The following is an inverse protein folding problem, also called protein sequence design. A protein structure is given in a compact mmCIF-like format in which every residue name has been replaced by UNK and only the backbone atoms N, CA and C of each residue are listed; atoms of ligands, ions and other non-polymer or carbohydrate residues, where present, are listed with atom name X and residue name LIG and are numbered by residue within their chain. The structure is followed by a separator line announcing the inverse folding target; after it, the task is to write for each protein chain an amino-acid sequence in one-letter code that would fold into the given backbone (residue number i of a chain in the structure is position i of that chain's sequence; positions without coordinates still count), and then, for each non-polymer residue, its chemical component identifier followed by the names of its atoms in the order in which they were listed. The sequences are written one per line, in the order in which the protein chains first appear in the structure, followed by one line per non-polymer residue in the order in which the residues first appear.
data_IF_972956327868
#
_entry.id   IF_972956327868
#
_cell.length_a   1.000
_cell.length_b   1.000
_cell.length_c   1.000
_cell.angle_alpha   90.00
_cell.angle_beta   90.00
_cell.angle_gamma   90.00
#
_symmetry.space_group_name_H-M   'P 1'
#
loop_
_entity.id
_entity.type
_entity.pdbx_description
1 polymer ?
#
# COMPACT_ATOMS: atom_id res chain seq x y z
N UNK A 1 -2.45 1.33 -16.41
CA UNK A 1 -2.19 3.24 -16.67
C UNK A 1 -2.99 4.01 -15.80
N UNK A 2 -4.36 3.72 -16.55
CA UNK A 2 -4.68 4.89 -15.57
C UNK A 2 -5.25 4.88 -14.05
N UNK A 3 -4.98 3.93 -13.70
CA UNK A 3 -4.79 4.37 -12.13
C UNK A 3 -3.60 4.46 -11.35
N UNK A 4 -2.78 4.37 -12.20
CA UNK A 4 -1.33 5.34 -11.90
C UNK A 4 -1.15 6.28 -12.10
N UNK A 5 -1.99 7.04 -13.02
CA UNK A 5 -2.30 8.63 -13.53
C UNK A 5 -2.92 9.04 -12.18
N UNK A 6 -4.42 7.98 -11.92
CA UNK A 6 -5.13 8.73 -10.96
C UNK A 6 -4.59 8.71 -9.17
N UNK A 7 -3.28 7.92 -9.19
CA UNK A 7 -2.90 7.69 -8.23
C UNK A 7 -2.07 8.74 -7.87
N UNK A 8 -1.57 9.14 -8.82
CA UNK A 8 -0.43 10.35 -9.15
C UNK A 8 -1.04 11.59 -8.43
N UNK A 9 -2.44 11.49 -9.67
CA UNK A 9 -3.61 13.35 -9.60
C UNK A 9 -3.98 13.15 -7.93
N UNK A 10 -4.32 12.11 -7.77
CA UNK A 10 -4.32 12.35 -6.20
C UNK A 10 -3.57 12.60 -4.92
N UNK A 11 -2.07 12.16 -5.38
CA UNK A 11 -0.83 12.32 -4.26
C UNK A 11 -0.43 14.04 -4.71
N UNK A 12 -1.09 14.82 -5.47
CA UNK A 12 -0.89 16.16 -5.29
C UNK A 12 -2.30 17.16 -5.07
N UNK A 13 -3.02 16.25 -4.84
CA UNK A 13 -4.52 17.48 -3.54
C UNK A 13 -3.98 17.61 -2.40
N UNK A 14 -2.93 16.59 -1.92
CA UNK A 14 -2.92 16.93 -0.38
C UNK A 14 -1.33 17.68 -0.32
N UNK A 15 -0.89 18.05 -1.42
CA UNK A 15 0.20 18.85 -1.08
C UNK A 15 -0.13 20.25 -0.83
N UNK A 16 0.10 21.26 -0.25
CA UNK A 16 0.34 22.70 0.32
C UNK A 16 1.14 23.46 -0.99
N UNK A 17 1.96 23.36 -1.51
CA UNK A 17 2.56 23.80 -2.97
C UNK A 17 3.31 22.54 -4.03
N UNK A 18 1.98 22.34 -4.73
CA UNK A 18 2.83 21.16 -5.62
C UNK A 18 3.66 21.74 -6.56
N UNK A 19 4.04 22.84 -6.90
CA UNK A 19 4.50 23.59 -7.51
C UNK A 19 5.64 23.19 -7.42
N UNK A 20 6.18 23.11 -6.02
CA UNK A 20 7.35 22.70 -5.53
C UNK A 20 7.58 20.92 -5.62
N UNK A 21 6.90 20.32 -5.67
CA UNK A 21 7.02 18.78 -5.50
C UNK A 21 8.16 18.35 -6.52
N UNK A 22 8.68 18.18 -7.58
CA UNK A 22 10.46 18.39 -8.11
C UNK A 22 11.19 17.91 -7.02
N UNK A 23 11.46 19.14 -5.93
CA UNK A 23 11.91 18.79 -4.97
C UNK A 23 11.89 17.72 -3.86
N UNK A 24 11.10 17.39 -4.22
CA UNK A 24 11.05 16.02 -3.27
C UNK A 24 11.45 14.91 -3.92
N UNK A 25 12.34 15.00 -5.21
CA UNK A 25 13.21 14.16 -5.85
C UNK A 25 14.80 14.38 -5.44
N UNK A 26 15.29 15.50 -4.38
CA UNK A 26 16.79 16.20 -4.78
C UNK A 26 17.08 14.82 -3.56
N UNK A 27 16.85 14.48 -2.29
CA UNK A 27 17.61 13.68 -2.02
C UNK A 27 17.32 12.21 -1.76
N UNK A 28 17.49 11.83 -3.04
CA UNK A 28 17.42 10.23 -3.70
C UNK A 28 18.73 9.18 -2.88
N UNK A 29 19.44 10.12 -2.45
CA UNK A 29 20.56 8.72 -1.69
C UNK A 29 19.52 8.49 -0.11
N UNK A 30 19.19 9.46 0.68
CA UNK A 30 18.81 9.16 2.12
C UNK A 30 17.32 9.11 2.31
N UNK A 31 16.90 9.77 1.46
CA UNK A 31 14.99 10.06 1.65
C UNK A 31 14.78 8.29 0.80
N UNK A 32 13.60 7.59 1.57
CA UNK A 32 12.61 6.98 0.69
C UNK A 32 11.69 7.20 -0.12
N UNK A 33 11.16 8.60 0.41
CA UNK A 33 9.95 9.67 -0.47
C UNK A 33 10.61 9.61 -1.61
N UNK A 34 11.75 9.94 -1.21
CA UNK A 34 12.83 10.97 -2.87
C UNK A 34 12.72 9.70 -4.12
N UNK A 35 13.10 8.42 -3.50
CA UNK A 35 13.37 7.19 -4.39
C UNK A 35 11.84 6.98 -4.70
N UNK A 36 10.79 7.06 -4.35
CA UNK A 36 9.47 6.58 -4.53
C UNK A 36 9.34 8.00 -5.73
N UNK A 37 9.61 9.11 -5.37
CA UNK A 37 9.18 10.22 -6.69
C UNK A 37 9.72 9.97 -8.18
N UNK A 38 11.12 9.13 -7.92
CA UNK A 38 11.48 9.00 -8.84
C UNK A 38 11.23 7.55 -9.77
N UNK A 39 10.79 6.52 -8.80
CA UNK A 39 10.51 5.27 -8.84
C UNK A 39 9.06 5.57 -10.02
N UNK A 40 8.26 6.04 -9.49
CA UNK A 40 7.02 5.95 -9.84
C UNK A 40 6.57 6.80 -11.60
N UNK A 41 7.44 7.75 -11.65
CA UNK A 41 7.52 8.42 -13.18
C UNK A 41 8.25 7.36 -14.38
N UNK A 42 9.26 6.67 -13.73
CA UNK A 42 10.27 5.40 -14.39
C UNK A 42 9.62 4.29 -14.39
N UNK A 43 8.29 4.08 -13.58
CA UNK A 43 7.35 2.91 -13.73
C UNK A 43 6.05 2.84 -14.68
N UNK A 44 5.51 4.20 -14.54
CA UNK A 44 4.98 5.34 -15.34
C UNK A 44 5.10 5.25 -16.86
N UNK A 45 6.15 5.41 -17.41
CA UNK A 45 7.29 5.38 -18.22
C UNK A 45 7.28 4.40 -19.31
N UNK A 46 7.74 3.26 -18.30
CA UNK A 46 7.74 1.72 -18.37
C UNK A 46 6.42 1.28 -19.09
N UNK A 47 5.63 1.44 -17.80
CA UNK A 47 4.53 0.73 -18.92
C UNK A 47 3.46 1.29 -19.83
N UNK A 48 3.78 2.77 -20.14
CA UNK A 48 3.57 3.44 -21.44
C UNK A 48 3.93 3.06 -22.18
N UNK A 49 5.18 2.57 -22.42
CA UNK A 49 6.19 2.24 -23.29
C UNK A 49 6.02 0.67 -23.84
N UNK A 50 5.95 -0.07 -23.04
CA UNK A 50 5.20 -1.39 -23.46
C UNK A 50 3.82 -1.32 -23.94
N UNK A 51 2.88 -0.24 -23.38
CA UNK A 51 1.23 -0.09 -24.12
C UNK A 51 1.82 0.13 -25.38
N UNK A 52 2.29 1.28 -25.54
CA UNK A 52 3.05 1.72 -26.99
C UNK A 52 2.89 0.98 -27.83
N UNK A 53 4.33 -0.10 -27.29
CA UNK A 53 4.78 -1.65 -28.43
C UNK A 53 3.53 -2.09 -28.83
N UNK A 54 3.45 -2.25 -27.90
CA UNK A 54 1.36 -3.32 -27.88
C UNK A 54 0.39 -2.96 -29.00
N UNK A 55 0.55 -1.79 -28.81
CA UNK A 55 -0.76 -0.51 -29.68
C UNK A 55 0.02 -0.24 -31.15
N UNK A 56 0.94 -0.39 -31.32
CA UNK A 56 1.43 0.31 -32.46
C UNK A 56 2.41 -0.87 -33.59
N UNK A 57 2.04 -2.40 -33.01
CA UNK A 57 2.84 -3.38 -33.59
C UNK A 57 4.18 -3.29 -33.62
N UNK A 58 5.03 -2.27 -33.14
CA UNK A 58 6.55 -2.09 -33.61
C UNK A 58 7.27 -3.05 -32.68
N UNK A 59 7.57 -4.05 -32.62
CA UNK A 59 8.47 -4.95 -31.65
C UNK A 59 9.95 -5.46 -32.29
N UNK A 60 10.63 -4.31 -32.82
CA UNK A 60 11.55 -5.05 -33.35
C UNK A 60 12.33 -6.00 -32.71
N UNK A 61 13.69 -6.11 -33.74
CA UNK A 61 14.30 -7.77 -33.94
C UNK A 61 14.34 -8.56 -32.20
N UNK A 62 14.37 -10.13 -32.52
CA UNK A 62 14.11 -10.96 -31.64
C UNK A 62 15.41 -11.39 -31.71
N UNK A 63 15.93 -12.09 -30.72
CA UNK A 63 16.94 -12.85 -30.35
C UNK A 63 16.23 -13.94 -29.12
N UNK A 64 16.90 -14.92 -29.70
CA UNK A 64 16.86 -16.69 -28.33
C UNK A 64 17.73 -16.30 -27.57
N UNK A 65 17.20 -16.62 -26.34
CA UNK A 65 17.64 -16.68 -25.01
C UNK A 65 17.72 -18.19 -24.89
N UNK A 66 18.14 -19.60 -25.29
CA UNK A 66 18.07 -20.88 -25.48
C UNK A 66 16.38 -21.41 -25.83
N UNK A 67 15.41 -21.18 -25.16
CA UNK A 67 13.92 -21.67 -25.84
C UNK A 67 13.24 -20.34 -25.62
N UNK A 68 13.53 -19.21 -24.90
CA UNK A 68 12.64 -17.83 -24.78
C UNK A 68 13.05 -17.08 -25.72
N UNK A 69 12.14 -16.92 -26.74
CA UNK A 69 12.44 -15.11 -27.36
C UNK A 69 12.60 -14.34 -26.75
N UNK A 70 13.17 -13.42 -26.59
CA UNK A 70 13.68 -12.10 -26.19
C UNK A 70 13.40 -11.10 -27.15
N UNK A 71 11.93 -10.35 -27.11
CA UNK A 71 11.80 -9.40 -27.86
C UNK A 71 11.49 -7.80 -27.12
N UNK A 72 11.20 -6.58 -27.71
CA UNK A 72 11.53 -5.08 -26.88
C UNK A 72 10.69 -5.60 -26.23
N UNK A 73 9.43 -5.97 -26.18
CA UNK A 73 8.13 -6.04 -25.12
C UNK A 73 8.35 -7.10 -24.16
N UNK A 74 9.65 -7.85 -24.20
CA UNK A 74 9.64 -9.16 -23.07
C UNK A 74 10.44 -7.94 -22.29
N UNK A 75 11.88 -7.22 -22.76
CA UNK A 75 12.67 -6.27 -22.00
C UNK A 75 11.74 -5.27 -21.35
N UNK A 76 10.82 -4.66 -22.04
CA UNK A 76 10.20 -3.61 -21.55
C UNK A 76 9.36 -3.83 -20.65
N UNK A 77 8.57 -5.00 -20.45
CA UNK A 77 7.76 -5.61 -19.56
C UNK A 77 8.83 -6.42 -18.45
N UNK A 78 9.91 -6.60 -18.63
CA UNK A 78 10.35 -6.88 -17.45
C UNK A 78 11.04 -5.86 -16.42
N UNK A 79 11.56 -4.78 -17.55
CA UNK A 79 12.02 -3.13 -16.77
C UNK A 79 10.72 -3.17 -15.97
N UNK A 80 9.36 -3.03 -16.86
CA UNK A 80 8.25 -2.13 -15.48
C UNK A 80 7.84 -3.23 -14.57
N UNK A 81 8.00 -4.36 -14.52
CA UNK A 81 7.66 -5.70 -13.39
C UNK A 81 9.06 -4.96 -12.57
N UNK A 82 9.47 -5.19 -12.61
CA UNK A 82 11.33 -4.75 -11.75
C UNK A 82 10.90 -3.27 -11.01
N UNK A 83 10.61 -2.27 -11.76
CA UNK A 83 9.99 -0.72 -11.46
C UNK A 83 8.93 -1.24 -10.44
N UNK A 84 7.76 -1.69 -10.93
CA UNK A 84 7.00 -1.90 -9.79
C UNK A 84 7.27 -2.42 -8.77
N UNK A 85 8.09 -3.24 -8.18
CA UNK A 85 8.38 -3.81 -6.99
C UNK A 85 9.73 -3.11 -6.21
N UNK A 86 10.10 -2.29 -7.37
CA UNK A 86 11.04 -1.30 -6.75
C UNK A 86 10.17 -0.13 -5.65
N UNK A 87 8.83 0.37 -6.70
CA UNK A 87 7.98 1.19 -6.39
C UNK A 87 7.32 0.77 -4.95
N UNK A 88 6.74 -0.45 -5.02
CA UNK A 88 6.33 -1.16 -3.59
C UNK A 88 7.16 -1.00 -2.26
N UNK A 89 8.47 -1.37 -3.05
CA UNK A 89 9.12 -1.49 -1.57
C UNK A 89 9.05 -0.34 -1.09
N UNK A 90 9.41 0.87 -2.10
CA UNK A 90 9.77 2.28 -1.89
C UNK A 90 8.97 2.98 -0.55
N UNK A 91 7.46 2.89 -1.13
CA UNK A 91 6.09 3.21 -0.46
C UNK A 91 6.60 2.08 0.88
N UNK A 92 6.61 1.31 1.13
CA UNK A 92 6.36 -0.07 2.31
C UNK A 92 7.84 1.03 3.31
N UNK A 93 8.89 1.32 2.65
CA UNK A 93 9.87 1.72 3.16
C UNK A 93 10.15 3.27 3.73
N UNK A 94 9.41 4.17 3.26
CA UNK A 94 8.78 5.12 3.38
C UNK A 94 8.11 5.24 5.26
N UNK A 95 7.30 4.00 5.20
CA UNK A 95 6.88 3.95 6.61
C UNK A 95 7.83 2.83 7.73
N UNK A 96 8.11 2.09 7.05
CA UNK A 96 8.87 0.86 7.69
C UNK A 96 10.36 1.30 8.73
N UNK A 97 11.06 3.05 7.68
CA UNK A 97 12.12 3.26 8.37
C UNK A 97 11.92 4.34 9.40
N UNK A 98 10.38 4.99 9.74
CA UNK A 98 10.40 5.81 11.26
C UNK A 98 10.77 4.97 12.12
N UNK A 99 11.47 4.74 12.73
CA UNK A 99 11.70 4.22 13.81
C UNK A 99 10.49 4.68 15.15
N UNK A 100 10.49 5.85 15.10
CA UNK A 100 9.61 6.38 16.06
C UNK A 100 8.13 6.22 16.14
N UNK A 101 7.78 5.16 14.99
CA UNK A 101 6.03 4.67 14.98
C UNK A 101 6.35 3.15 15.03
N UNK A 102 6.49 2.70 16.02
CA UNK A 102 7.17 1.37 16.17
C UNK A 102 5.76 0.09 15.52
N UNK A 103 4.60 0.49 15.12
CA UNK A 103 3.52 0.25 14.33
C UNK A 103 4.04 -0.01 12.70
N UNK A 104 4.92 1.19 12.82
CA UNK A 104 5.19 0.70 11.18
C UNK A 104 6.46 0.34 11.13
N UNK A 105 7.63 1.07 11.89
CA UNK A 105 9.34 0.11 11.70
C UNK A 105 9.12 -1.18 12.06
N UNK A 106 9.01 -2.13 10.81
CA UNK A 106 9.02 -3.42 10.73
C UNK A 106 8.80 -3.58 8.97
N UNK A 107 9.72 -4.99 9.43
CA UNK A 107 9.67 -5.60 7.47
C UNK A 107 8.70 -5.68 7.20
N UNK A 108 7.53 -6.48 7.97
CA UNK A 108 5.99 -6.79 7.69
C UNK A 108 5.40 -5.71 6.80
N UNK A 109 5.51 -4.40 7.32
CA UNK A 109 5.13 -3.03 6.85
C UNK A 109 5.26 -3.51 5.00
N UNK A 110 6.41 -3.57 4.68
CA UNK A 110 7.06 -3.73 3.02
C UNK A 110 6.19 -4.79 2.54
N UNK A 111 6.55 -5.89 3.65
CA UNK A 111 6.10 -7.37 3.01
C UNK A 111 4.32 -7.19 2.30
N UNK A 112 3.09 -6.43 3.33
CA UNK A 112 2.10 -6.40 3.29
C UNK A 112 2.33 -5.36 2.01
N UNK A 113 2.69 -4.19 1.69
CA UNK A 113 2.41 -3.55 0.61
C UNK A 113 2.79 -4.37 -0.39
N UNK A 114 4.22 -4.90 -0.61
CA UNK A 114 3.83 -6.12 -1.91
C UNK A 114 3.12 -7.12 -1.86
N UNK A 115 2.62 -7.55 -1.19
CA UNK A 115 1.35 -8.71 -1.09
C UNK A 115 0.28 -7.83 -1.13
N UNK A 116 -0.53 -6.65 -1.07
CA UNK A 116 -1.47 -6.33 -1.43
C UNK A 116 -1.27 -5.43 -2.71
N UNK A 117 -0.57 -4.95 -3.16
CA UNK A 117 -0.44 -5.02 -4.82
C UNK A 117 -0.02 -6.01 -5.73
N UNK A 118 0.53 -7.04 -5.43
CA UNK A 118 0.59 -8.34 -5.93
C UNK A 118 -0.98 -9.06 -5.94
N UNK A 119 -1.74 -8.77 -4.73
CA UNK A 119 -2.80 -9.94 -4.80
C UNK A 119 -4.16 -8.82 -5.92
N UNK A 120 -4.10 -7.32 -5.08
CA UNK A 120 -5.37 -6.46 -6.72
C UNK A 120 -4.87 -6.51 -7.71
N UNK A 121 -3.31 -6.62 -8.22
CA UNK A 121 -3.02 -6.75 -9.04
C UNK A 121 -3.22 -7.66 -9.99
N UNK A 122 -2.85 -9.24 -9.43
CA UNK A 122 -3.34 -10.57 -10.39
C UNK A 122 -4.80 -10.48 -9.89
N UNK A 123 -5.95 -9.87 -9.09
CA UNK A 123 -6.89 -10.21 -9.44
C UNK A 123 -8.08 -9.24 -10.43
N UNK A 124 -6.90 -8.11 -10.47
CA UNK A 124 -7.20 -6.71 -12.08
C UNK A 124 -7.15 -8.14 -13.21
N UNK A 125 -5.85 -8.60 -13.23
CA UNK A 125 -5.41 -9.18 -14.59
C UNK A 125 -6.61 -10.53 -14.74
N UNK A 126 -6.97 -10.91 -13.89
CA UNK A 126 -7.95 -12.39 -13.54
C UNK A 126 -9.21 -11.59 -14.44
N UNK A 127 -9.57 -10.59 -14.13
CA UNK A 127 -11.13 -9.58 -14.55
C UNK A 127 -10.46 -9.52 -15.97
N UNK A 128 -9.44 -9.18 -16.52
CA UNK A 128 -9.26 -8.63 -17.77
C UNK A 128 -8.96 -10.07 -18.28
N UNK A 129 -8.28 -10.99 -18.18
CA UNK A 129 -8.40 -12.45 -18.70
C UNK A 129 -9.64 -13.02 -19.25
N UNK A 130 -10.63 -12.60 -18.03
CA UNK A 130 -12.08 -13.60 -18.41
C UNK A 130 -12.82 -12.92 -19.81
N UNK A 131 -12.41 -11.46 -20.18
CA UNK A 131 -13.04 -10.48 -20.99
C UNK A 131 -12.12 -10.65 -22.16
N UNK A 132 -10.87 -10.63 -22.62
CA UNK A 132 -9.72 -10.86 -23.21
C UNK A 132 -8.81 -12.43 -23.68
N UNK A 133 -8.69 -13.18 -22.67
CA UNK A 133 -7.93 -14.02 -22.80
C UNK A 133 -7.94 -15.11 -21.73
N UNK A 134 -9.34 -15.84 -22.34
CA UNK A 134 -9.87 -16.82 -20.90
C UNK A 134 -9.26 -17.84 -20.28
N UNK A 135 -8.34 -18.40 -21.48
CA UNK A 135 -7.16 -19.22 -20.59
C UNK A 135 -5.98 -18.27 -19.69
N UNK A 136 -6.16 -17.47 -19.40
CA UNK A 136 -4.84 -17.06 -18.31
C UNK A 136 -6.09 -16.71 -16.86
N UNK A 137 -7.05 -17.05 -16.86
CA UNK A 137 -8.17 -16.39 -15.79
C UNK A 137 -7.60 -17.40 -14.71
N UNK A 138 -7.36 -18.57 -14.96
CA UNK A 138 -6.61 -19.75 -13.74
C UNK A 138 -5.55 -19.20 -13.51
N UNK A 139 -4.36 -19.29 -13.73
CA UNK A 139 -3.35 -18.80 -13.99
C UNK A 139 -3.32 -16.87 -12.72
N UNK A 140 -4.00 -16.13 -13.54
CA UNK A 140 -4.33 -14.82 -12.56
C UNK A 140 -4.99 -15.17 -11.56
N UNK A 141 -6.47 -15.86 -11.08
CA UNK A 141 -7.23 -16.13 -10.46
C UNK A 141 -6.45 -16.73 -8.86
N UNK A 142 -5.70 -17.88 -9.41
CA UNK A 142 -4.79 -18.70 -8.62
C UNK A 142 -4.35 -17.92 -7.45
N UNK A 143 -2.90 -17.22 -8.80
CA UNK A 143 -2.23 -16.15 -7.77
C UNK A 143 -2.50 -15.30 -7.39
N UNK A 144 -4.01 -14.08 -7.72
CA UNK A 144 -4.78 -13.55 -7.23
C UNK A 144 -5.12 -14.07 -5.39
N UNK A 145 -5.21 -15.38 -5.23
CA UNK A 145 -6.07 -15.90 -4.28
C UNK A 145 -4.66 -16.19 -3.56
N UNK A 146 -3.55 -16.98 -3.52
CA UNK A 146 -2.17 -17.14 -3.32
C UNK A 146 -2.07 -15.77 -2.51
N UNK A 147 -1.53 -14.88 -3.22
CA UNK A 147 -1.31 -13.78 -2.63
C UNK A 147 -2.28 -13.00 -1.52
N UNK A 148 -3.39 -13.00 -1.42
CA UNK A 148 -4.44 -12.75 -1.15
C UNK A 148 -4.39 -13.78 0.58
N UNK A 149 -3.94 -15.30 0.41
CA UNK A 149 -4.14 -15.57 1.70
C UNK A 149 -2.51 -14.98 2.43
N UNK A 150 -1.30 -14.89 1.67
CA UNK A 150 -0.36 -14.49 1.97
C UNK A 150 -0.33 -13.32 2.81
N UNK A 151 -0.92 -12.53 2.04
CA UNK A 151 -1.50 -11.29 2.76
C UNK A 151 -2.21 -10.99 3.75
N UNK A 152 -3.37 -11.77 4.09
CA UNK A 152 -3.57 -12.20 5.26
C UNK A 152 -2.93 -12.66 6.54
N UNK A 153 -2.08 -13.99 6.34
CA UNK A 153 -1.30 -14.47 7.21
C UNK A 153 -0.51 -12.76 7.63
N UNK A 154 0.45 -12.61 6.89
CA UNK A 154 1.51 -11.33 7.29
C UNK A 154 0.65 -9.85 8.14
N UNK A 155 -0.37 -9.65 7.67
CA UNK A 155 -0.84 -8.38 7.82
C UNK A 155 -2.02 -9.10 9.27
N UNK A 156 -2.39 -10.34 9.74
CA UNK A 156 -2.59 -10.58 10.97
C UNK A 156 -1.05 -11.10 11.89
N UNK A 157 -0.03 -11.37 11.43
CA UNK A 157 0.92 -10.93 12.35
C UNK A 157 1.41 -9.78 12.72
N UNK A 158 1.62 -8.87 11.67
CA UNK A 158 1.41 -7.23 12.17
C UNK A 158 0.44 -7.16 12.94
N UNK A 159 -0.78 -7.34 13.05
CA UNK A 159 -1.79 -6.78 13.83
C UNK A 159 -1.03 -7.52 15.53
N UNK A 160 -0.92 -8.83 15.35
CA UNK A 160 -0.98 -9.49 16.43
C UNK A 160 0.35 -8.69 17.12
N UNK A 161 1.46 -8.51 16.38
CA UNK A 161 2.49 -8.10 16.97
C UNK A 161 2.19 -6.30 17.80
N UNK A 162 1.64 -5.54 16.94
CA UNK A 162 1.14 -4.44 17.33
C UNK A 162 0.24 -4.26 18.69
N UNK A 163 -0.83 -4.69 18.48
CA UNK A 163 -1.84 -5.07 19.80
C UNK A 163 -0.31 -5.73 21.20
N UNK A 164 0.64 -6.20 21.37
CA UNK A 164 1.51 -6.44 22.03
C UNK A 164 3.18 -5.45 21.91
N UNK A 165 2.59 -4.27 21.61
CA UNK A 165 3.95 -3.59 21.64
C UNK A 165 3.97 -2.99 22.63
N UNK A 166 4.82 -2.73 23.71
CA UNK A 166 5.37 -1.72 24.83
C UNK A 166 6.05 -0.62 24.13
N UNK A 167 5.09 0.86 24.37
CA UNK A 167 6.04 2.08 24.07
C UNK A 167 7.30 2.36 24.99
N UNK A 168 7.70 2.41 24.30
CA UNK A 168 9.65 2.72 25.14
C UNK A 168 9.69 4.03 25.53
N UNK A 169 8.40 4.98 25.61
CA UNK A 169 8.35 6.68 25.97
C UNK A 169 7.28 6.58 26.90
N UNK A 170 7.25 7.05 27.77
CA UNK A 170 6.60 7.09 28.77
C UNK A 170 6.04 8.83 29.12
N UNK A 171 4.93 8.96 30.28
CA UNK A 171 4.91 10.44 30.26
C UNK A 171 6.44 10.72 31.36
N UNK A 172 6.87 9.91 32.31
CA UNK A 172 7.69 10.14 33.12
C UNK A 172 9.23 10.37 32.27
N UNK A 173 9.37 9.20 31.40
CA UNK A 173 10.21 9.67 30.07
C UNK A 173 10.38 10.71 29.71
N UNK A 174 9.22 10.83 29.11
CA UNK A 174 8.87 12.14 28.42
C UNK A 174 8.95 13.71 28.78
N UNK A 175 9.09 13.44 30.28
CA UNK A 175 9.08 15.32 30.77
C UNK A 175 10.47 14.83 31.74
N UNK A 176 11.14 13.93 31.53
CA UNK A 176 12.04 13.75 32.70
C UNK A 176 12.03 13.64 34.05
N UNK A 177 10.68 13.55 34.77
CA UNK A 177 10.04 13.83 36.34
C UNK A 177 9.85 12.03 36.39
N UNK A 178 10.58 11.51 38.02
CA UNK A 178 9.91 10.44 38.36
C UNK A 178 8.68 10.79 39.05
N UNK A 179 7.16 11.26 38.58
CA UNK A 179 6.18 11.03 39.79
C UNK A 179 4.83 9.96 38.98
N UNK A 180 4.29 9.79 40.33
CA UNK A 180 3.35 8.61 40.26
C UNK A 180 1.87 9.04 39.67
N UNK A 181 1.75 10.27 39.70
CA UNK A 181 1.05 11.12 38.83
C UNK A 181 1.20 12.59 38.52
N UNK A 182 1.12 12.63 36.78
CA UNK A 182 1.66 13.68 36.24
C UNK A 182 0.25 14.45 35.28
N UNK A 183 0.32 15.48 35.32
CA UNK A 183 -1.48 16.00 34.92
C UNK A 183 -0.93 16.97 33.95
N UNK A 184 -1.45 17.08 32.81
CA UNK A 184 -1.08 18.52 32.02
C UNK A 184 -2.54 19.44 32.37
N UNK A 185 -2.11 20.52 33.00
CA UNK A 185 -2.57 21.83 33.18
C UNK A 185 -2.94 22.36 32.02
N UNK A 186 -2.39 22.66 30.88
CA UNK A 186 -2.33 23.60 29.73
C UNK A 186 -1.34 23.05 28.57
N UNK A 187 -2.07 23.20 27.52
CA UNK A 187 -1.31 22.80 26.13
C UNK A 187 -0.63 23.80 25.27
N UNK A 188 -1.26 24.61 25.95
CA UNK A 188 -0.54 26.50 25.50
C UNK A 188 -1.12 26.81 24.37
N UNK A 189 -0.49 27.58 23.42
CA UNK A 189 -1.21 28.59 22.38
C UNK A 189 -1.02 27.58 21.27
N UNK A 190 0.00 26.53 21.14
CA UNK A 190 0.31 25.90 19.81
C UNK A 190 -0.90 24.66 19.98
N UNK A 191 -1.54 24.48 18.21
CA UNK A 191 -2.11 23.95 17.70
C UNK A 191 -1.21 22.59 18.07
N UNK A 192 -1.72 21.10 18.39
CA UNK A 192 -1.63 20.15 18.12
C UNK A 192 -0.98 19.55 17.14
N UNK A 193 -0.28 18.45 17.14
CA UNK A 193 0.33 17.74 15.79
C UNK A 193 -0.52 17.34 14.82
N UNK A 194 0.07 17.23 14.05
CA UNK A 194 -0.88 16.32 12.83
C UNK A 194 -1.37 15.01 13.44
N UNK A 195 -0.82 14.43 14.19
CA UNK A 195 -1.45 13.12 14.41
C UNK A 195 -2.38 13.20 16.31
N UNK A 196 -2.85 14.44 16.08
CA UNK A 196 -3.59 15.04 17.41
C UNK A 196 -5.10 15.06 16.71
N UNK A 197 -5.32 15.51 14.92
CA UNK A 197 -5.79 16.08 14.33
C UNK A 197 -6.64 14.82 13.26
N UNK A 198 -5.91 14.36 12.76
CA UNK A 198 -5.62 13.68 11.87
C UNK A 198 -6.38 12.11 12.37
N UNK A 199 -6.40 10.91 10.95
CA UNK A 199 -6.57 9.93 11.46
C UNK A 199 -7.79 9.37 12.61
N UNK A 200 -6.72 8.87 13.70
CA UNK A 200 -8.00 8.28 15.08
C UNK A 200 -8.20 8.98 15.37
N UNK A 201 -7.68 10.57 15.83
CA UNK A 201 -7.44 11.58 16.85
C UNK A 201 -9.00 11.74 16.78
N UNK A 202 -10.18 12.33 17.73
CA UNK A 202 -11.22 12.41 17.67
C UNK A 202 -12.12 11.23 17.26
N UNK A 203 -11.60 10.07 16.64
CA UNK A 203 -12.68 8.85 16.25
C UNK A 203 -12.99 8.13 17.37
N UNK A 204 -13.93 7.29 18.08
CA UNK A 204 -14.42 6.46 18.75
C UNK A 204 -13.73 5.38 18.85
N UNK A 205 -13.28 4.23 19.72
CA UNK A 205 -13.06 3.55 20.32
C UNK A 205 -13.74 2.24 19.34
N UNK A 206 -14.90 2.87 18.82
CA UNK A 206 -16.30 1.61 18.21
C UNK A 206 -15.57 1.62 16.62
N UNK A 207 -15.72 2.98 16.17
CA UNK A 207 -15.18 3.26 14.95
C UNK A 207 -14.10 2.53 14.53
N UNK A 208 -12.91 2.67 15.25
CA UNK A 208 -11.87 2.24 14.91
C UNK A 208 -11.77 0.44 14.85
N UNK A 209 -12.27 -0.06 15.55
CA UNK A 209 -13.39 -1.29 15.57
C UNK A 209 -13.43 -2.02 14.93
N UNK A 210 -14.49 -0.85 14.82
CA UNK A 210 -15.21 -1.21 13.15
C UNK A 210 -14.63 -1.53 11.77
N UNK A 211 -13.67 -0.43 11.69
CA UNK A 211 -13.26 -0.26 10.38
C UNK A 211 -11.85 -1.55 10.33
N UNK A 212 -11.50 -1.96 11.07
CA UNK A 212 -10.39 -3.18 11.51
C UNK A 212 -11.61 -4.52 10.86
N UNK A 213 -12.66 -4.59 11.43
CA UNK A 213 -13.31 -5.58 11.05
C UNK A 213 -13.85 -5.75 9.72
N UNK A 214 -14.19 -4.06 8.94
CA UNK A 214 -14.33 -4.44 7.50
C UNK A 214 -13.51 -4.43 6.86
N UNK A 215 -12.51 -3.92 7.03
CA UNK A 215 -10.68 -4.24 5.77
C UNK A 215 -10.67 -5.86 6.49
N UNK A 216 -10.93 -6.57 7.29
CA UNK A 216 -10.04 -7.95 7.41
C UNK A 216 -11.62 -8.58 6.90
N UNK A 217 -12.71 -8.48 6.30
CA UNK A 217 -13.49 -8.98 6.14
C UNK A 217 -13.40 -8.29 4.05
N UNK A 218 -13.64 -7.20 3.52
CA UNK A 218 -13.61 -6.81 2.24
C UNK A 218 -11.84 -6.97 1.83
N UNK A 219 -10.99 -7.44 2.48
CA UNK A 219 -9.83 -7.91 1.82
C UNK A 219 -9.24 -8.83 1.58
N UNK A 220 -9.59 -9.65 2.36
CA UNK A 220 -9.77 -11.63 2.26
C UNK A 220 -10.83 -12.42 2.27
N UNK A 221 -11.55 -12.85 3.19
CA UNK A 221 -12.27 -13.93 2.83
C UNK A 221 -13.88 -13.26 1.89
N UNK A 222 -14.01 -12.50 1.60
CA UNK A 222 -14.98 -11.79 0.46
C UNK A 222 -14.18 -11.86 -0.89
N UNK A 223 -12.87 -11.29 -1.10
CA UNK A 223 -12.97 -11.01 -2.50
C UNK A 223 -12.36 -12.93 -2.63
N UNK A 224 -11.70 -13.58 -2.12
CA UNK A 224 -11.47 -14.74 -2.27
C UNK A 224 -12.58 -15.64 -2.66
N UNK A 225 -14.09 -15.58 -1.82
CA UNK A 225 -15.44 -16.63 -2.35
C UNK A 225 -15.41 -15.91 -3.97
N UNK A 226 -15.72 -14.39 -3.77
CA UNK A 226 -16.07 -14.17 -5.36
C UNK A 226 -14.79 -14.44 -6.51
N UNK A 227 -13.63 -14.54 -6.27
CA UNK A 227 -12.88 -15.03 -6.86
C UNK A 227 -12.75 -16.60 -7.09
N UNK A 228 -13.23 -17.45 -6.03
CA UNK A 228 -13.17 -18.88 -6.10
C UNK A 228 -15.11 -18.74 -7.27
N UNK A 229 -15.65 -17.98 -7.15
CA UNK A 229 -17.25 -17.88 -7.79
C UNK A 229 -16.68 -17.57 -9.08
N UNK A 230 -16.01 -16.51 -9.35
CA UNK A 230 -15.51 -15.83 -10.92
C UNK A 230 -14.95 -17.16 -12.04
N UNK A 231 -13.85 -18.14 -10.59
CA UNK A 231 -13.28 -18.80 -11.77
C UNK A 231 -13.81 -20.21 -12.26
N UNK A 232 -14.90 -20.16 -11.42
CA UNK A 232 -15.83 -21.25 -11.78
C UNK A 232 -16.73 -20.95 -12.64
N UNK A 233 -17.01 -19.90 -12.88
CA UNK A 233 -17.82 -19.18 -14.12
C UNK A 233 -17.31 -18.94 -15.12
N UNK A 234 -16.52 -18.66 -15.01
CA UNK A 234 -14.98 -17.66 -16.18
C UNK A 234 -16.04 -16.45 -15.90
N UNK A 235 -16.37 -15.37 -15.31
CA UNK A 235 -17.25 -14.69 -15.18
C UNK A 235 -16.27 -13.37 -14.89
N UNK A 236 -16.06 -12.68 -15.88
CA UNK A 236 -15.61 -11.25 -15.34
C UNK A 236 -16.65 -10.62 -14.37
N UNK A 237 -17.88 -10.27 -14.56
CA UNK A 237 -18.62 -9.30 -13.55
C UNK A 237 -18.34 -9.77 -11.68
N UNK A 238 -18.18 -11.16 -11.92
CA UNK A 238 -17.62 -11.92 -10.30
C UNK A 238 -15.77 -11.32 -10.42
N UNK A 239 -15.45 -11.45 -10.97
CA UNK A 239 -13.78 -10.91 -10.89
C UNK A 239 -13.84 -9.37 -10.83
N UNK A 240 -14.52 -9.00 -11.38
CA UNK A 240 -14.51 -7.37 -10.94
C UNK A 240 -15.09 -6.66 -9.84
N UNK A 241 -16.16 -7.45 -9.74
CA UNK A 241 -16.57 -7.51 -8.20
C UNK A 241 -16.27 -7.69 -6.82
N UNK A 242 -14.83 -8.61 -7.09
CA UNK A 242 -14.46 -9.30 -6.36
C UNK A 242 -12.75 -7.77 -6.24
N UNK A 243 -12.23 -7.77 -7.36
CA UNK A 243 -11.37 -6.40 -7.17
C UNK A 243 -11.94 -5.03 -6.67
N UNK A 244 -13.44 -4.90 -7.02
CA UNK A 244 -14.10 -3.46 -6.38
C UNK A 244 -14.04 -3.54 -4.62
N UNK A 245 -14.50 -4.71 -4.49
CA UNK A 245 -14.41 -5.00 -2.93
C UNK A 245 -13.68 -5.26 -2.36
N UNK A 246 -12.27 -5.55 -2.70
CA UNK A 246 -11.19 -5.79 -2.25
C UNK A 246 -10.30 -4.36 -1.56
N UNK A 247 -10.32 -3.79 -3.35
CA UNK A 247 -10.13 -1.78 -3.31
C UNK A 247 -10.40 -1.32 -2.50
N UNK A 248 -11.47 -1.67 -2.01
CA UNK A 248 -12.77 -0.88 -1.27
C UNK A 248 -12.21 -0.99 0.38
N UNK A 249 -11.49 -2.58 0.50
CA UNK A 249 -10.76 -3.14 1.70
C UNK A 249 -9.98 -2.78 2.08
N UNK A 250 -8.94 -2.49 0.85
CA UNK A 250 -7.58 -2.05 1.20
C UNK A 250 -7.59 -0.02 1.50
N UNK A 251 -8.94 0.53 1.05
CA UNK A 251 -8.99 1.83 1.53
C UNK A 251 -9.32 1.45 3.06
N UNK A 252 -9.75 0.70 3.39
CA UNK A 252 -10.65 1.14 5.04
C UNK A 252 -8.71 0.53 5.52
N UNK A 253 -8.00 -0.84 5.03
CA UNK A 253 -7.08 -0.96 5.74
C UNK A 253 -5.80 0.53 5.87
N UNK A 254 -5.52 0.98 4.84
CA UNK A 254 -5.46 2.43 4.67
C UNK A 254 -5.45 2.83 5.62
N UNK A 255 -6.56 3.07 6.40
CA UNK A 255 -7.03 4.27 6.81
C UNK A 255 -6.50 3.86 8.32
N UNK A 256 -6.82 2.28 8.74
CA UNK A 256 -6.53 1.88 9.38
C UNK A 256 -5.54 1.46 9.82
N UNK A 257 -3.87 1.74 9.15
CA UNK A 257 -2.96 1.71 9.39
C UNK A 257 -2.07 2.58 9.32
N UNK A 258 -2.79 3.92 9.11
CA UNK A 258 -2.53 5.44 9.69
C UNK A 258 -3.10 5.43 11.30
N UNK A 259 -3.92 4.74 11.20
CA UNK A 259 -4.93 5.18 12.59
C UNK A 259 -4.29 4.35 13.91
N UNK A 260 -3.74 3.51 13.44
CA UNK A 260 -3.28 2.01 14.67
C UNK A 260 -1.79 3.33 15.24
N UNK A 261 -1.23 3.71 14.60
CA UNK A 261 0.17 4.38 14.97
C UNK A 261 0.20 4.96 16.25
N UNK A 262 0.97 4.96 17.04
CA UNK A 262 1.14 5.73 17.61
C UNK A 262 2.21 6.55 18.23
N UNK A 263 2.15 8.06 17.94
CA UNK A 263 3.43 8.67 18.01
C UNK A 263 3.64 9.25 19.24
N UNK A 264 4.92 9.15 19.61
CA UNK A 264 5.53 9.62 21.04
C UNK A 264 5.25 10.84 21.61
N UNK A 265 4.69 11.98 20.46
CA UNK A 265 4.60 13.30 21.05
C UNK A 265 2.89 13.94 21.53
N UNK A 266 2.19 12.44 21.59
CA UNK A 266 0.61 11.81 21.66
C UNK A 266 0.33 11.57 23.31
N UNK A 267 1.86 11.49 23.78
CA UNK A 267 1.84 11.71 25.63
C UNK A 267 2.03 13.17 26.00
N UNK A 268 1.87 13.73 25.46
CA UNK A 268 2.30 15.57 26.10
C UNK A 268 0.71 15.94 26.07
N UNK A 269 -0.77 15.17 25.04
CA UNK A 269 -1.74 15.72 24.74
C UNK A 269 -2.46 14.45 25.27
N UNK A 270 -2.89 14.83 26.57
CA UNK A 270 -3.32 13.72 27.62
C UNK A 270 -4.97 13.49 27.77
N UNK A 271 -5.88 14.57 26.87
CA UNK A 271 -6.80 15.41 26.20
C UNK A 271 -7.32 14.61 24.63
N UNK A 272 -6.19 14.29 24.26
CA UNK A 272 -6.83 13.55 22.53
C UNK A 272 -7.04 12.31 22.27
#
# INVERSE_FOLDING_TARGET
MLLLVAGLAASFLHLGRPERAWRSAAMWRTSWLSREVIALPACMGAVAAWGFIHYSGWNPPRFMLGRLEVDLSFLIGAAATVLCFVLFLGTGMIYACIKVLQEWATPLTVVNYILFGGASGFLLAAAFAAWQGPELVDFYGGWAIVMTALAFVTRSASLVRNARLKHKSTMQSAIGIRHARIEQKAQGAMAGSFNTREFFHGASPRKYRFVKWVFLVLVFPVPVLLIAAGLATQAFSLLLAAFLVQYLGLLAESWFFFAQANHPQNLYYQTV
#
